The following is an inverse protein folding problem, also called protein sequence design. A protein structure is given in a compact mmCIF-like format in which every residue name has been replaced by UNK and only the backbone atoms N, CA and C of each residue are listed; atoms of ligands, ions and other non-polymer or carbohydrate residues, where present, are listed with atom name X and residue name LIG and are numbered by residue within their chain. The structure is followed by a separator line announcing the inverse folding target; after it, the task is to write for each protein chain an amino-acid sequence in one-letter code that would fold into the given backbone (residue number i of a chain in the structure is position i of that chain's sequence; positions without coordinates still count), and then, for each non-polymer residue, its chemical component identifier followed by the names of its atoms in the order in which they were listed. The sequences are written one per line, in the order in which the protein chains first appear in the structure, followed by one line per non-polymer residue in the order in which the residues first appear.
data_IF_634186603491
#
_entry.id   IF_634186603491
#
_cell.length_a   1.000
_cell.length_b   1.000
_cell.length_c   1.000
_cell.angle_alpha   90.00
_cell.angle_beta   90.00
_cell.angle_gamma   90.00
#
_symmetry.space_group_name_H-M   'P 1'
#
loop_
_entity.id
_entity.type
_entity.pdbx_description
1 polymer ?
#
# COMPACT_ATOMS: atom_id res chain seq x y z
N UNK A 1 6.39 -23.07 30.17
CA UNK A 1 6.43 -21.32 29.99
C UNK A 1 6.99 -21.29 28.81
N UNK A 2 7.07 -20.94 27.61
CA UNK A 2 8.15 -20.98 26.43
C UNK A 2 9.30 -20.17 26.36
N UNK A 3 10.16 -20.83 26.28
CA UNK A 3 11.12 -19.61 26.73
C UNK A 3 11.42 -19.43 25.03
N UNK A 4 11.19 -18.20 24.57
CA UNK A 4 11.84 -17.45 23.28
C UNK A 4 13.47 -17.04 23.35
N UNK A 5 14.23 -17.73 22.36
CA UNK A 5 15.72 -17.09 22.35
C UNK A 5 15.95 -15.45 21.96
N UNK A 6 14.94 -15.40 21.22
CA UNK A 6 14.93 -13.54 20.29
C UNK A 6 13.97 -12.99 20.72
N UNK A 7 13.41 -11.94 21.74
CA UNK A 7 12.36 -11.38 21.51
C UNK A 7 12.44 -10.28 20.52
N UNK A 8 11.22 -11.19 19.14
CA UNK A 8 11.48 -10.24 18.00
C UNK A 8 9.96 -10.00 17.16
N UNK A 9 9.60 -8.81 16.58
CA UNK A 9 8.00 -9.32 15.93
C UNK A 9 8.91 -9.63 14.17
N UNK A 10 8.22 -10.26 13.53
CA UNK A 10 8.19 -10.24 12.50
C UNK A 10 7.20 -8.96 11.78
N UNK A 11 8.10 -8.50 10.57
CA UNK A 11 7.47 -7.52 9.96
C UNK A 11 6.24 -8.03 9.15
N UNK A 12 5.15 -7.23 8.98
CA UNK A 12 3.57 -6.95 8.11
C UNK A 12 4.23 -6.79 6.73
N UNK A 13 4.04 -7.60 6.00
CA UNK A 13 4.53 -7.29 4.48
C UNK A 13 3.25 -6.22 4.21
N UNK A 14 3.55 -5.40 4.53
CA UNK A 14 2.61 -4.44 4.14
C UNK A 14 2.93 -3.40 2.86
N UNK A 15 1.92 -3.60 1.45
CA UNK A 15 1.88 -3.34 0.62
C UNK A 15 1.08 -2.48 0.70
N UNK A 16 2.28 -0.88 0.11
CA UNK A 16 1.25 0.65 0.19
C UNK A 16 0.45 0.74 -0.90
N UNK A 17 -0.74 1.36 -0.42
CA UNK A 17 -1.34 1.62 -1.41
C UNK A 17 -0.59 2.46 -2.60
N UNK A 18 -1.15 2.32 -4.26
CA UNK A 18 -0.04 3.05 -4.57
C UNK A 18 -1.39 4.75 -5.13
N UNK A 19 -0.26 5.11 -5.69
CA UNK A 19 -0.74 6.46 -5.41
C UNK A 19 -2.04 6.93 -6.38
N UNK A 20 -2.22 6.42 -7.57
CA UNK A 20 -3.95 6.45 -8.22
C UNK A 20 -4.41 5.13 -8.01
N UNK A 21 -4.25 4.10 -6.98
CA UNK A 21 -4.91 2.90 -6.87
C UNK A 21 -6.74 3.63 -6.87
N UNK A 22 -6.69 4.37 -6.18
CA UNK A 22 -8.41 4.64 -6.42
C UNK A 22 -8.76 5.36 -7.83
N UNK A 23 -8.33 5.95 -8.13
CA UNK A 23 -9.06 6.67 -9.61
C UNK A 23 -8.77 5.44 -10.28
N UNK A 24 -8.14 4.42 -10.55
CA UNK A 24 -7.29 3.07 -11.23
C UNK A 24 -8.96 2.32 -10.89
N UNK A 25 -9.62 1.68 -9.59
CA UNK A 25 -10.30 0.93 -9.11
C UNK A 25 -11.47 1.52 -9.85
N UNK A 26 -11.76 3.04 -9.46
CA UNK A 26 -12.91 3.40 -10.40
C UNK A 26 -13.32 3.23 -11.48
N UNK A 27 -12.27 3.32 -12.62
CA UNK A 27 -11.61 3.34 -13.74
C UNK A 27 -12.45 2.07 -13.90
N UNK A 28 -11.88 0.69 -14.05
CA UNK A 28 -12.45 -0.70 -13.45
C UNK A 28 -13.85 -1.10 -13.02
N UNK A 29 -14.08 -0.16 -11.60
CA UNK A 29 -15.65 -0.25 -11.75
C UNK A 29 -16.51 0.51 -12.95
N UNK A 30 -16.15 1.48 -13.52
CA UNK A 30 -17.28 1.84 -14.66
C UNK A 30 -16.95 0.88 -15.69
N UNK A 31 -15.64 0.29 -16.55
CA UNK A 31 -15.62 -1.05 -17.16
C UNK A 31 -16.69 -1.69 -17.07
N UNK A 32 -16.44 -2.52 -15.80
CA UNK A 32 -17.74 -3.57 -15.41
C UNK A 32 -18.86 -3.34 -15.74
N UNK A 33 -19.20 -1.99 -14.85
CA UNK A 33 -21.01 -1.05 -15.24
C UNK A 33 -21.06 -1.14 -16.48
N UNK A 34 -20.67 -0.77 -17.38
CA UNK A 34 -20.92 0.00 -18.91
C UNK A 34 -20.40 -1.23 -19.65
N UNK A 35 -19.06 -1.82 -19.79
CA UNK A 35 -18.64 -2.89 -20.77
C UNK A 35 -17.70 -1.26 -21.97
N UNK A 36 -17.90 -0.76 -21.58
CA UNK A 36 -16.58 0.48 -22.01
C UNK A 36 -15.17 0.23 -22.03
N UNK A 37 -14.77 -0.90 -22.70
CA UNK A 37 -13.01 -0.94 -22.47
C UNK A 37 -12.44 0.02 -22.73
N UNK A 38 -12.68 0.62 -23.37
CA UNK A 38 -11.89 2.16 -24.56
C UNK A 38 -12.26 3.39 -24.00
N UNK A 39 -12.78 3.10 -23.01
CA UNK A 39 -13.03 4.76 -22.23
C UNK A 39 -13.40 5.69 -22.88
N UNK A 40 -14.36 5.41 -23.72
CA UNK A 40 -14.71 6.65 -25.51
C UNK A 40 -16.14 7.15 -24.81
N UNK A 41 -16.79 6.33 -23.96
CA UNK A 41 -18.02 7.23 -23.61
C UNK A 41 -18.15 7.18 -22.51
N UNK A 42 -19.03 6.54 -21.32
CA UNK A 42 -19.38 6.77 -19.96
C UNK A 42 -18.15 6.82 -18.99
N UNK A 43 -17.03 6.16 -19.67
CA UNK A 43 -16.02 6.35 -18.38
C UNK A 43 -14.86 7.31 -18.87
N UNK A 44 -14.73 8.16 -20.02
CA UNK A 44 -13.68 8.94 -20.30
C UNK A 44 -13.79 9.74 -19.34
N UNK A 45 -14.65 10.08 -17.98
CA UNK A 45 -14.28 11.08 -17.13
C UNK A 45 -13.29 10.03 -15.78
N UNK A 46 -13.22 9.28 -15.65
CA UNK A 46 -12.64 8.51 -14.90
C UNK A 46 -10.96 7.86 -14.76
N UNK A 47 -11.01 7.89 -16.88
CA UNK A 47 -9.92 7.84 -17.46
C UNK A 47 -8.91 8.95 -17.51
N UNK A 48 -9.61 9.92 -17.62
CA UNK A 48 -9.25 11.60 -17.45
C UNK A 48 -8.22 11.84 -16.12
N UNK A 49 -9.03 11.51 -15.07
CA UNK A 49 -8.81 11.46 -14.02
C UNK A 49 -7.38 10.81 -12.82
N UNK A 50 -7.40 8.54 -13.71
CA UNK A 50 -6.63 8.35 -13.87
C UNK A 50 -5.33 9.09 -14.12
N UNK A 51 -5.34 9.42 -15.12
CA UNK A 51 -4.19 9.87 -16.21
C UNK A 51 -3.40 11.45 -15.34
N UNK A 52 -4.42 12.14 -14.90
CA UNK A 52 -4.39 13.58 -13.95
C UNK A 52 -3.40 12.97 -12.98
N UNK A 53 -3.88 11.76 -12.48
CA UNK A 53 -3.16 11.54 -11.35
C UNK A 53 -1.74 10.61 -11.64
N UNK A 54 -1.77 10.07 -12.52
CA UNK A 54 -0.62 9.09 -12.73
C UNK A 54 0.49 10.29 -13.62
N UNK A 55 0.44 11.42 -14.15
CA UNK A 55 1.27 12.72 -14.48
C UNK A 55 1.84 13.37 -13.27
N UNK A 56 0.81 13.82 -12.24
CA UNK A 56 1.34 14.08 -10.83
C UNK A 56 2.20 13.23 -9.96
N UNK A 57 1.83 12.16 -9.71
CA UNK A 57 2.19 10.76 -9.22
C UNK A 57 3.58 10.88 -8.95
N UNK A 58 4.32 11.25 -7.26
CA UNK A 58 5.42 11.64 -7.04
C UNK A 58 6.24 9.84 -6.81
N UNK A 59 7.17 9.31 -7.06
CA UNK A 59 7.48 8.53 -6.51
C UNK A 59 7.84 8.28 -4.81
N UNK A 60 6.76 7.02 -4.30
CA UNK A 60 7.02 7.44 -2.92
C UNK A 60 8.03 6.88 -2.33
N UNK A 61 9.00 7.66 -1.68
CA UNK A 61 10.16 6.91 -1.25
C UNK A 61 9.89 6.23 0.01
N UNK A 62 10.99 4.88 0.63
CA UNK A 62 10.58 4.12 1.34
C UNK A 62 10.25 4.55 2.39
N UNK A 63 9.28 4.59 3.26
CA UNK A 63 8.62 4.63 4.47
C UNK A 63 9.68 4.15 5.25
N UNK A 64 10.51 5.08 6.58
CA UNK A 64 11.08 4.84 7.15
C UNK A 64 10.84 3.39 8.18
N UNK A 65 11.99 2.39 8.22
CA UNK A 65 11.53 1.42 9.19
C UNK A 65 11.37 1.69 10.38
N UNK A 66 10.41 0.71 11.26
CA UNK A 66 10.11 1.00 12.54
C UNK A 66 11.11 0.57 13.44
N UNK A 67 11.83 0.86 14.47
CA UNK A 67 12.92 0.16 15.28
C UNK A 67 12.37 -0.60 16.24
N UNK A 68 11.43 -1.07 16.41
CA UNK A 68 10.68 -2.21 17.72
C UNK A 68 11.81 -3.55 18.23
N UNK A 69 12.04 -4.33 17.02
CA UNK A 69 13.05 -4.75 17.37
C UNK A 69 14.24 -4.85 18.01
N UNK A 70 14.81 -3.26 17.63
CA UNK A 70 15.90 -2.71 18.30
C UNK A 70 15.52 -3.13 20.14
N UNK A 71 14.16 -2.24 20.33
CA UNK A 71 14.16 -2.19 21.22
C UNK A 71 13.56 -3.51 22.16
N UNK A 72 13.28 -4.30 21.62
CA UNK A 72 12.54 -5.33 22.06
C UNK A 72 13.74 -6.11 22.30
N UNK A 73 14.85 -6.41 21.95
CA UNK A 73 16.36 -6.73 21.67
C UNK A 73 16.39 -6.72 23.07
N UNK A 74 16.82 -5.21 23.15
CA UNK A 74 17.46 -4.57 24.76
C UNK A 74 16.37 -4.94 25.95
N UNK A 75 15.18 -5.13 25.77
CA UNK A 75 13.99 -5.52 27.33
C UNK A 75 14.08 -7.05 27.23
N UNK A 76 14.28 -7.82 26.12
CA UNK A 76 14.72 -9.59 25.90
C UNK A 76 15.57 -9.56 26.99
N UNK A 77 16.62 -9.23 27.15
CA UNK A 77 17.72 -9.31 28.28
C UNK A 77 17.61 -8.80 29.45
N UNK A 78 16.68 -7.94 29.61
CA UNK A 78 16.09 -7.53 30.48
C UNK A 78 14.55 -8.18 31.57
N UNK A 79 13.84 -8.83 30.80
CA UNK A 79 12.97 -10.11 31.19
C UNK A 79 13.65 -11.09 31.55
N UNK A 80 13.74 -11.41 32.75
CA UNK A 80 13.78 -12.76 33.43
C UNK A 80 13.05 -13.74 33.75
#
# INVERSE_FOLDING_TARGET
MVKIPKLKTKSKRMIPVGNCALELSGLLQCWATTSDVHSIGQCSDAAKNLSTCMKSAKTVNTTKTDSINFHLARLGKNFK
#
